data_IF_083406382569
#
_entry.id   IF_083406382569
#
_cell.length_a   1.000
_cell.length_b   1.000
_cell.length_c   1.000
_cell.angle_alpha   90.00
_cell.angle_beta   90.00
_cell.angle_gamma   90.00
#
_symmetry.space_group_name_H-M   'P 1'
#
loop_
_entity.id
_entity.type
_entity.pdbx_description
1 polymer ?
#
# COMPACT_ATOMS: atom_id res chain seq x y z
N UNK A 1 -14.82 13.10 -15.49
CA UNK A 1 -13.52 14.15 -15.87
C UNK A 1 -12.20 12.97 -15.38
N UNK A 2 -12.04 12.68 -16.50
CA UNK A 2 -10.58 11.53 -15.95
C UNK A 2 -9.38 12.59 -15.47
N UNK A 3 -9.19 12.43 -14.12
CA UNK A 3 -7.68 13.20 -13.45
C UNK A 3 -6.76 12.67 -14.41
N UNK A 4 -5.74 14.07 -14.71
CA UNK A 4 -4.74 13.62 -15.29
C UNK A 4 -3.47 14.04 -14.63
N UNK A 5 -2.45 13.17 -13.95
CA UNK A 5 -1.39 13.32 -12.95
C UNK A 5 -0.64 14.09 -13.82
N UNK A 6 -0.16 15.22 -13.47
CA UNK A 6 0.67 16.50 -14.01
C UNK A 6 2.00 15.30 -14.44
N UNK A 7 2.24 14.52 -14.11
CA UNK A 7 3.63 13.86 -14.42
C UNK A 7 3.92 12.77 -14.65
N UNK A 8 3.26 11.75 -15.79
CA UNK A 8 3.80 10.82 -16.41
C UNK A 8 2.58 9.63 -16.28
N UNK A 9 2.21 9.53 -17.47
CA UNK A 9 1.00 8.41 -17.89
C UNK A 9 0.69 6.94 -17.80
N UNK A 10 2.47 6.68 -17.22
CA UNK A 10 2.42 5.72 -17.50
C UNK A 10 3.44 5.00 -16.13
N UNK A 11 2.99 5.62 -14.84
CA UNK A 11 3.79 5.26 -14.01
C UNK A 11 2.77 4.55 -12.96
N UNK A 12 3.05 3.10 -12.51
CA UNK A 12 2.33 1.83 -11.74
C UNK A 12 1.67 2.88 -10.63
N UNK A 13 2.38 3.76 -9.88
CA UNK A 13 1.60 4.29 -9.05
C UNK A 13 0.28 4.78 -9.62
N UNK A 14 0.29 5.67 -10.62
CA UNK A 14 -0.84 6.40 -11.62
C UNK A 14 -2.31 5.02 -11.07
N UNK A 15 -2.05 4.09 -11.60
CA UNK A 15 -3.10 2.62 -11.41
C UNK A 15 -3.67 2.49 -10.44
N UNK A 16 -3.02 2.43 -9.31
CA UNK A 16 -3.39 1.91 -8.06
C UNK A 16 -4.06 3.67 -7.47
N UNK A 17 -3.66 4.94 -7.57
CA UNK A 17 -4.18 6.17 -7.61
C UNK A 17 -5.07 6.07 -8.29
N UNK A 18 -5.67 5.82 -9.51
CA UNK A 18 -6.95 6.00 -10.16
C UNK A 18 -8.06 5.11 -9.65
N UNK A 19 -7.67 4.02 -9.94
CA UNK A 19 -8.46 3.12 -9.12
C UNK A 19 -9.22 3.44 -7.17
N UNK A 20 -8.50 4.03 -6.57
CA UNK A 20 -8.62 4.69 -5.21
C UNK A 20 -9.78 6.18 -5.75
N UNK A 21 -9.51 6.59 -6.54
CA UNK A 21 -10.37 7.90 -7.02
C UNK A 21 -11.57 7.19 -7.30
N UNK A 22 -11.51 6.44 -7.99
CA UNK A 22 -13.22 5.93 -8.78
C UNK A 22 -13.83 5.56 -6.62
N UNK A 23 -13.17 5.31 -6.05
CA UNK A 23 -14.10 4.90 -4.83
C UNK A 23 -14.92 6.61 -3.89
N UNK A 24 -15.57 7.11 -4.52
CA UNK A 24 -16.20 8.22 -4.33
C UNK A 24 -15.78 8.43 -2.87
N UNK A 25 -16.89 7.47 -1.85
CA UNK A 25 -16.98 7.62 -0.50
C UNK A 25 -15.33 7.88 0.23
N UNK A 26 -14.58 7.00 -0.07
CA UNK A 26 -12.88 6.74 0.30
C UNK A 26 -12.25 8.24 -0.14
N UNK A 27 -12.44 8.73 -1.35
CA UNK A 27 -11.58 10.19 -1.22
C UNK A 27 -11.78 11.03 -0.33
N UNK A 28 -13.47 11.61 -0.27
CA UNK A 28 -13.65 12.68 0.74
C UNK A 28 -13.70 12.24 1.93
N UNK A 29 -13.14 11.02 2.51
CA UNK A 29 -12.52 10.73 3.86
C UNK A 29 -11.59 11.19 4.40
N UNK A 30 -10.96 11.12 3.43
CA UNK A 30 -9.33 11.48 3.51
C UNK A 30 -8.79 12.70 3.99
N UNK A 31 -8.36 13.30 5.30
CA UNK A 31 -7.75 14.56 5.99
C UNK A 31 -6.42 14.62 5.99
N UNK A 32 -5.42 12.93 5.72
CA UNK A 32 -4.12 13.54 5.84
C UNK A 32 -3.49 12.01 5.27
N UNK A 33 -2.45 11.76 4.75
CA UNK A 33 -1.68 10.84 4.24
C UNK A 33 -0.20 11.22 4.13
N UNK A 34 0.57 10.18 4.18
CA UNK A 34 2.00 9.76 4.34
C UNK A 34 2.27 8.92 3.59
N UNK A 35 3.16 9.29 2.70
CA UNK A 35 4.17 8.71 1.36
C UNK A 35 5.45 8.44 2.09
N UNK A 36 6.08 7.07 2.13
CA UNK A 36 6.72 6.40 2.86
C UNK A 36 7.56 5.67 1.90
N UNK A 37 8.52 6.48 1.23
CA UNK A 37 9.74 6.66 0.50
C UNK A 37 9.24 7.30 -0.69
N UNK A 38 8.60 8.43 -0.50
CA UNK A 38 8.31 9.12 -1.69
C UNK A 38 9.09 9.63 -2.51
N UNK A 39 10.56 9.17 -3.15
CA UNK A 39 11.44 9.88 -3.74
C UNK A 39 11.08 11.07 -4.78
N UNK A 40 10.82 10.96 -6.02
CA UNK A 40 10.62 12.75 -6.56
C UNK A 40 9.15 13.48 -5.94
N UNK A 41 8.52 12.93 -5.41
CA UNK A 41 7.33 13.26 -4.59
C UNK A 41 5.86 13.51 -5.68
N UNK A 42 5.64 12.52 -6.76
CA UNK A 42 5.09 12.79 -7.92
C UNK A 42 3.38 12.60 -7.21
N UNK A 43 3.63 11.60 -6.27
CA UNK A 43 2.59 10.98 -5.50
C UNK A 43 1.89 11.65 -4.43
N UNK A 44 2.90 12.33 -3.59
CA UNK A 44 2.33 13.28 -3.35
C UNK A 44 1.78 14.57 -4.02
N UNK A 45 2.44 14.82 -4.73
CA UNK A 45 1.73 16.75 -5.46
C UNK A 45 0.31 15.56 -6.12
N UNK A 46 -0.10 14.41 -6.33
CA UNK A 46 -1.35 13.48 -6.71
C UNK A 46 -2.68 13.76 -5.54
N UNK A 47 -1.47 13.56 -4.55
CA UNK A 47 -2.36 13.56 -3.18
C UNK A 47 -3.12 14.94 -3.24
N UNK A 48 -2.01 15.77 -2.87
CA UNK A 48 -1.99 17.54 -1.86
C UNK A 48 -3.04 18.41 -3.72
N UNK A 49 -3.15 17.51 -4.91
CA UNK A 49 -3.86 18.11 -5.68
C UNK A 49 -5.21 17.52 -6.20
N UNK A 50 -5.57 16.44 -5.09
CA UNK A 50 -6.55 16.08 -5.26
C UNK A 50 -8.00 16.65 -5.03
N UNK A 51 -9.26 16.65 -5.94
CA UNK A 51 -10.40 17.45 -6.12
C UNK A 51 -11.62 16.52 -6.10
N UNK A 52 -12.59 17.07 -5.17
CA UNK A 52 -14.23 16.04 -5.39
C UNK A 52 -14.42 15.67 -7.02
N UNK A 53 -15.08 14.98 -7.43
CA UNK A 53 -15.13 14.04 -8.96
C UNK A 53 -16.77 15.15 -9.13
N UNK A 54 -17.08 16.21 -8.90
CA UNK A 54 -18.14 16.76 -8.76
C UNK A 54 -18.30 17.69 -10.49
N UNK A 55 -19.10 18.16 -10.82
CA UNK A 55 -19.22 19.33 -12.15
C UNK A 55 -18.25 20.36 -12.04
N UNK A 56 -18.32 21.01 -10.27
CA UNK A 56 -17.70 21.59 -9.92
C UNK A 56 -16.40 21.17 -9.09
N UNK A 57 -15.28 20.67 -9.45
CA UNK A 57 -14.29 20.17 -8.58
C UNK A 57 -13.96 20.77 -7.59
N UNK A 58 -13.86 20.58 -6.25
CA UNK A 58 -13.41 21.31 -5.48
C UNK A 58 -11.84 20.38 -4.78
N UNK A 59 -11.48 21.66 -4.00
CA UNK A 59 -9.92 20.66 -3.51
C UNK A 59 -10.03 20.09 -2.66
N UNK A 60 -9.81 18.64 -1.88
CA UNK A 60 -10.24 18.03 -1.20
C UNK A 60 -9.09 18.22 0.51
N UNK A 61 -8.23 19.22 -0.10
CA UNK A 61 -7.16 19.65 1.03
C UNK A 61 -6.41 18.82 2.16
N UNK A 62 -6.47 17.85 1.37
CA UNK A 62 -5.16 16.80 2.20
C UNK A 62 -4.34 17.18 2.42
N UNK A 63 -3.64 16.87 3.67
CA UNK A 63 -2.45 17.26 4.32
C UNK A 63 -1.05 16.23 3.70
N UNK A 64 -0.30 16.07 3.07
CA UNK A 64 0.30 15.29 2.46
C UNK A 64 1.65 15.36 3.34
N UNK A 65 2.44 13.91 3.94
CA UNK A 65 3.45 14.54 4.39
C UNK A 65 4.56 13.26 3.69
N UNK A 66 6.07 13.66 3.34
CA UNK A 66 6.62 13.16 2.49
C UNK A 66 7.98 12.59 3.58
N UNK A 67 8.17 10.90 3.86
CA UNK A 67 9.73 10.60 3.90
C UNK A 67 10.49 9.93 3.07
N UNK A 68 11.84 10.31 3.07
CA UNK A 68 13.12 9.69 2.27
C UNK A 68 13.89 10.12 2.75
N UNK A 69 15.05 9.01 2.41
CA UNK A 69 16.45 9.64 2.60
C UNK A 69 16.91 10.75 2.02
N UNK A 70 16.60 10.73 0.74
CA UNK A 70 16.79 12.08 0.04
C UNK A 70 16.71 13.14 0.52
N UNK A 71 17.31 14.16 0.02
CA UNK A 71 16.67 15.45 0.07
C UNK A 71 15.11 15.61 -0.31
N UNK A 72 14.61 16.49 0.30
CA UNK A 72 13.39 17.04 0.08
C UNK A 72 13.12 17.76 -1.89
N UNK A 73 12.50 16.86 -2.44
CA UNK A 73 12.77 17.61 -3.97
C UNK A 73 11.63 18.16 -4.34
N UNK A 74 12.09 19.51 -5.45
CA UNK A 74 12.10 20.45 -5.91
C UNK A 74 10.57 20.63 -5.92
N UNK A 75 10.23 19.85 -6.44
CA UNK A 75 8.67 19.41 -7.12
C UNK A 75 7.63 20.01 -6.21
N UNK A 76 7.70 19.32 -4.89
CA UNK A 76 7.24 19.47 -3.51
C UNK A 76 7.02 21.14 -3.07
N UNK A 77 7.58 21.95 -3.37
CA UNK A 77 8.25 23.24 -2.77
C UNK A 77 7.11 23.48 -2.94
N UNK A 78 5.96 23.89 -3.79
CA UNK A 78 4.98 24.99 -4.17
C UNK A 78 3.86 24.91 -3.31
N UNK A 79 3.59 23.40 -2.77
CA UNK A 79 2.23 22.47 -2.61
C UNK A 79 2.45 23.50 -1.34
N UNK A 80 1.71 24.23 -0.25
CA UNK A 80 1.65 24.56 1.28
C UNK A 80 0.70 23.29 2.20
N UNK A 81 0.26 22.65 1.83
CA UNK A 81 0.03 21.19 2.41
C UNK A 81 0.93 19.94 2.19
N UNK A 82 1.90 20.30 1.61
CA UNK A 82 3.02 18.85 1.94
C UNK A 82 3.86 19.05 2.62
N UNK A 83 4.09 18.22 3.77
CA UNK A 83 5.40 18.32 4.46
C UNK A 83 6.48 17.50 4.09
N UNK A 84 7.89 17.32 4.55
CA UNK A 84 8.82 16.85 3.83
C UNK A 84 9.59 15.94 5.35
N UNK A 85 10.00 14.91 5.54
CA UNK A 85 11.05 14.39 6.65
C UNK A 85 12.13 13.56 5.62
N UNK A 86 13.47 14.36 5.95
CA UNK A 86 14.55 13.36 5.28
C UNK A 86 14.89 12.72 6.20
N UNK A 87 14.38 11.36 5.74
CA UNK A 87 14.90 10.17 7.08
C UNK A 87 14.29 8.77 6.39
N UNK A 88 14.74 7.66 7.39
CA UNK A 88 14.00 6.49 6.86
C UNK A 88 12.76 6.33 7.47
N UNK A 89 11.36 6.08 6.50
CA UNK A 89 10.30 5.26 6.58
C UNK A 89 10.16 4.11 7.82
N UNK A 90 10.83 3.70 8.38
CA UNK A 90 11.43 2.89 9.63
C UNK A 90 11.39 3.23 10.63
N UNK A 91 11.85 4.93 11.06
CA UNK A 91 12.22 4.91 12.12
C UNK A 91 11.74 6.73 12.38
N UNK A 92 11.61 7.03 13.22
CA UNK A 92 11.38 8.16 13.15
C UNK A 92 10.62 9.64 12.70
N UNK A 93 9.31 8.70 12.17
CA UNK A 93 8.36 9.47 11.16
C UNK A 93 7.58 10.19 12.39
N UNK A 94 7.39 11.40 12.10
CA UNK A 94 6.83 12.74 12.64
C UNK A 94 5.83 12.08 12.87
N UNK A 95 5.03 12.20 14.32
CA UNK A 95 3.82 11.51 14.67
C UNK A 95 2.56 12.36 14.47
N UNK A 96 1.21 11.99 13.84
CA UNK A 96 0.54 12.66 13.01
C UNK A 96 -0.44 13.10 13.86
N UNK A 97 -1.54 13.72 14.78
CA UNK A 97 -2.01 13.97 15.96
C UNK A 97 -3.37 12.92 15.25
N UNK A 98 -3.81 11.71 15.99
CA UNK A 98 -5.21 11.03 15.44
C UNK A 98 -4.55 10.16 14.46
N UNK A 99 -3.29 10.11 14.29
CA UNK A 99 -2.57 9.04 13.19
C UNK A 99 -3.31 9.47 11.84
N UNK A 100 -2.46 8.52 10.27
CA UNK A 100 -2.33 8.90 9.16
C UNK A 100 -4.02 8.35 8.43
N UNK A 101 -4.83 9.06 7.95
CA UNK A 101 -5.86 8.61 7.22
C UNK A 101 -5.33 6.79 6.29
N UNK A 102 -4.54 7.63 5.45
CA UNK A 102 -4.11 6.89 4.37
C UNK A 102 -2.48 6.89 4.24
N UNK A 103 -1.77 5.89 5.03
CA UNK A 103 -0.24 5.57 4.70
C UNK A 103 -0.16 4.89 3.31
N UNK A 104 0.56 5.56 2.31
CA UNK A 104 1.12 5.40 1.33
C UNK A 104 2.74 4.67 0.93
N UNK A 105 2.59 3.93 0.42
CA UNK A 105 3.76 3.21 0.21
C UNK A 105 4.08 2.53 -1.08
N UNK A 106 4.69 2.99 -2.09
CA UNK A 106 4.68 2.25 -3.38
C UNK A 106 5.95 2.06 -4.04
N UNK A 107 6.46 0.82 -3.92
CA UNK A 107 8.53 0.83 -4.66
C UNK A 107 9.25 1.46 -3.56
N UNK A 108 8.59 1.21 -2.74
CA UNK A 108 9.64 1.30 -0.96
C UNK A 108 10.05 0.29 -0.07
N UNK A 109 8.80 -0.49 0.40
CA UNK A 109 8.78 -1.68 1.62
C UNK A 109 9.80 -2.29 1.36
N UNK A 110 10.42 -3.24 0.42
CA UNK A 110 11.10 -3.97 0.19
C UNK A 110 12.72 -3.86 0.32
N UNK A 111 12.91 -2.55 0.83
CA UNK A 111 14.28 -1.93 1.32
C UNK A 111 13.77 -2.02 3.01
N UNK A 112 13.07 -2.32 3.23
CA UNK A 112 13.04 -2.09 4.94
C UNK A 112 13.52 -3.52 5.51
N UNK A 113 14.75 -3.22 6.36
CA UNK A 113 15.42 -4.01 6.94
C UNK A 113 14.66 -5.13 8.24
N UNK A 114 13.43 -4.12 8.44
CA UNK A 114 12.57 -5.14 9.41
C UNK A 114 11.57 -4.72 9.26
N UNK A 115 11.19 -5.63 7.92
CA UNK A 115 9.70 -5.41 7.84
C UNK A 115 8.37 -5.38 8.68
N UNK A 116 8.60 -6.94 9.68
CA UNK A 116 7.28 -6.88 10.66
C UNK A 116 7.15 -5.64 11.52
N UNK A 117 8.42 -5.15 11.68
CA UNK A 117 8.47 -4.12 12.88
C UNK A 117 7.83 -2.82 12.41
N UNK A 118 8.41 -2.61 11.20
CA UNK A 118 8.09 -1.49 10.24
C UNK A 118 6.50 -1.06 9.69
N UNK A 119 6.08 -2.55 9.29
CA UNK A 119 4.51 -2.71 9.43
C UNK A 119 3.98 -2.52 10.87
N UNK A 120 4.41 -2.75 12.13
CA UNK A 120 3.58 -2.44 13.11
C UNK A 120 3.87 -0.91 13.57
N UNK A 121 5.15 -0.68 13.10
CA UNK A 121 4.49 0.78 13.59
C UNK A 121 3.79 1.90 12.68
N UNK A 122 3.84 1.11 11.37
CA UNK A 122 3.22 1.96 10.77
C UNK A 122 1.46 1.76 11.17
N UNK A 123 1.31 0.55 11.85
CA UNK A 123 -0.29 0.37 12.36
C UNK A 123 -0.87 1.47 13.36
N UNK A 124 0.41 1.62 14.23
CA UNK A 124 0.37 2.90 15.36
C UNK A 124 0.10 4.25 14.52
N UNK A 125 0.57 4.27 14.12
CA UNK A 125 0.69 5.73 13.23
C UNK A 125 -0.47 5.76 12.24
N UNK A 126 -1.59 4.98 12.09
CA UNK A 126 -2.73 4.99 11.32
C UNK A 126 -4.03 5.64 12.30
N UNK A 127 -4.70 6.58 11.73
CA UNK A 127 -6.01 6.59 12.46
C UNK A 127 -7.30 5.58 12.30
N UNK A 128 -7.84 5.48 13.20
CA UNK A 128 -8.73 4.33 13.61
C UNK A 128 -9.60 4.37 12.27
N UNK A 129 -9.78 3.05 11.89
CA UNK A 129 -10.51 3.28 9.99
C UNK A 129 -9.55 3.42 8.82
N UNK A 130 -8.42 4.29 9.67
CA UNK A 130 -7.43 4.76 7.93
C UNK A 130 -6.28 2.85 7.59
N UNK A 131 -5.59 3.55 6.47
CA UNK A 131 -5.29 2.07 5.64
C UNK A 131 -3.87 2.48 5.42
N UNK A 132 -3.68 1.33 4.79
CA UNK A 132 -2.53 1.36 4.10
C UNK A 132 -2.40 0.80 2.94
N UNK A 133 -2.11 1.50 1.56
CA UNK A 133 -1.67 1.57 0.36
C UNK A 133 -0.15 0.82 -0.18
N UNK A 134 -0.14 -0.60 -0.26
CA UNK A 134 1.04 -0.63 -0.77
C UNK A 134 1.42 -1.75 -2.04
N UNK A 135 2.55 -1.34 -2.52
CA UNK A 135 2.92 -1.84 -3.79
C UNK A 135 4.22 -2.21 -3.69
N UNK A 136 4.24 -3.39 -4.16
CA UNK A 136 5.71 -4.21 -3.87
C UNK A 136 6.28 -5.43 -4.79
N UNK A 137 7.46 -5.23 -5.62
CA UNK A 137 7.87 -5.85 -6.39
C UNK A 137 7.31 -7.64 -6.22
N UNK A 138 7.00 -7.93 -7.26
CA UNK A 138 6.41 -9.75 -7.27
C UNK A 138 8.15 -10.72 -7.38
N UNK A 139 8.13 -11.66 -6.78
CA UNK A 139 8.78 -12.42 -6.58
C UNK A 139 8.80 -13.43 -7.97
N UNK A 140 8.03 -13.40 -8.60
CA UNK A 140 7.76 -14.61 -10.13
C UNK A 140 8.46 -13.56 -11.12
N UNK A 141 8.27 -12.36 -11.33
CA UNK A 141 9.12 -11.89 -12.31
C UNK A 141 10.30 -11.54 -12.21
N UNK A 142 10.87 -11.57 -11.00
CA UNK A 142 12.29 -11.57 -11.16
C UNK A 142 13.30 -12.85 -11.63
N UNK A 143 12.44 -14.07 -11.14
CA UNK A 143 12.91 -15.27 -11.68
C UNK A 143 12.74 -15.78 -13.42
N UNK A 144 11.69 -14.70 -13.89
CA UNK A 144 11.98 -14.74 -15.34
C UNK A 144 12.72 -14.14 -16.40
N UNK A 145 13.72 -12.92 -16.17
CA UNK A 145 14.40 -12.61 -16.79
C UNK A 145 14.66 -11.20 -16.47
N UNK A 146 13.84 -10.42 -15.18
CA UNK A 146 14.33 -9.30 -15.04
C UNK A 146 15.68 -9.39 -13.73
N UNK A 147 15.94 -10.98 -13.53
CA UNK A 147 17.25 -10.91 -12.21
C UNK A 147 18.25 -10.07 -11.91
N UNK A 148 18.57 -9.10 -13.36
CA UNK A 148 19.65 -7.84 -13.34
C UNK A 148 19.45 -6.84 -12.47
N UNK A 149 18.12 -6.76 -12.38
CA UNK A 149 17.38 -5.20 -12.23
C UNK A 149 17.55 -5.07 -10.17
N UNK A 150 16.94 -6.48 -9.92
CA UNK A 150 16.97 -7.01 -8.60
C UNK A 150 18.45 -7.19 -7.62
N UNK A 151 19.22 -7.61 -8.36
CA UNK A 151 20.17 -8.28 -8.04
C UNK A 151 21.37 -7.17 -7.81
N UNK A 152 21.05 -5.42 -8.57
CA UNK A 152 21.64 -4.65 -8.58
C UNK A 152 21.05 -3.61 -7.60
N UNK A 153 19.72 -3.83 -7.45
CA UNK A 153 19.00 -3.00 -6.48
C UNK A 153 19.43 -3.67 -5.17
N UNK A 154 19.24 -2.83 -4.23
CA UNK A 154 19.37 -3.02 -2.73
C UNK A 154 18.29 -3.26 -2.15
N UNK A 155 17.10 -3.99 -2.63
CA UNK A 155 16.00 -5.11 -1.76
C UNK A 155 17.11 -6.07 -1.30
N UNK A 156 16.30 -6.01 0.12
CA UNK A 156 16.54 -7.04 1.26
C UNK A 156 15.81 -7.97 0.67
N UNK A 157 13.88 -7.96 0.27
CA UNK A 157 12.88 -9.06 0.75
C UNK A 157 12.44 -8.97 -0.99
N UNK A 158 12.29 -9.85 -1.33
CA UNK A 158 11.11 -10.15 -2.48
C UNK A 158 10.13 -10.96 -1.92
N UNK A 159 9.09 -10.10 -2.43
CA UNK A 159 7.89 -10.78 -1.96
C UNK A 159 6.93 -11.72 -2.47
N UNK A 160 5.85 -12.15 -1.74
CA UNK A 160 4.95 -13.32 -2.33
C UNK A 160 3.69 -12.78 -1.83
N UNK A 161 2.43 -13.04 -2.79
CA UNK A 161 1.49 -12.62 -2.24
C UNK A 161 1.27 -12.78 -0.81
N UNK A 162 1.41 -14.27 -0.74
CA UNK A 162 1.09 -15.36 1.16
C UNK A 162 2.05 -14.59 1.95
N UNK A 163 3.33 -14.14 1.30
CA UNK A 163 4.41 -13.84 2.82
C UNK A 163 3.75 -12.00 2.84
N UNK A 164 3.15 -11.55 1.75
CA UNK A 164 3.29 -10.29 2.34
C UNK A 164 1.93 -9.92 2.99
N UNK A 165 0.58 -11.04 3.05
CA UNK A 165 -0.41 -11.03 3.54
C UNK A 165 -0.18 -11.12 4.83
N UNK A 166 0.46 -12.82 4.62
CA UNK A 166 0.84 -12.98 6.59
C UNK A 166 1.60 -11.86 7.08
N UNK A 167 2.72 -11.13 6.76
CA UNK A 167 3.41 -9.62 7.52
C UNK A 167 2.49 -9.35 7.58
N UNK A 168 1.03 -8.86 6.63
CA UNK A 168 0.20 -7.74 7.27
C UNK A 168 -1.01 -7.60 8.09
N UNK A 169 -1.20 -9.24 8.06
CA UNK A 169 -2.23 -9.91 9.02
C UNK A 169 -1.39 -10.11 10.46
N UNK A 170 -0.42 -10.43 10.65
CA UNK A 170 0.55 -10.73 11.82
C UNK A 170 0.57 -9.10 12.63
N UNK A 171 1.19 -8.25 11.76
CA UNK A 171 1.34 -6.72 12.03
C UNK A 171 0.08 -5.76 12.43
N UNK A 172 -1.41 -6.80 12.20
CA UNK A 172 -2.36 -5.80 12.80
C UNK A 172 -3.27 -5.48 11.72
N UNK A 173 -3.10 -5.80 10.81
CA UNK A 173 -3.72 -4.81 9.34
C UNK A 173 -4.89 -5.94 8.95
N UNK A 174 -5.94 -5.82 8.75
CA UNK A 174 -6.93 -6.40 8.25
C UNK A 174 -7.15 -6.76 6.61
N UNK A 175 -6.98 -7.78 6.53
CA UNK A 175 -6.25 -8.49 4.92
C UNK A 175 -7.64 -8.70 4.92
N UNK A 176 -8.71 -9.08 5.65
CA UNK A 176 -10.19 -9.78 5.05
C UNK A 176 -11.12 -8.73 4.29
N UNK A 177 -11.17 -7.75 5.08
CA UNK A 177 -11.55 -6.66 4.13
C UNK A 177 -10.72 -5.80 3.08
N UNK A 178 -9.77 -6.01 3.26
CA UNK A 178 -8.30 -5.26 1.92
C UNK A 178 -8.32 -5.86 0.40
N UNK A 179 -8.04 -5.18 -0.18
CA UNK A 179 -8.21 -5.54 -1.55
C UNK A 179 -6.64 -5.82 -2.02
N UNK A 180 -6.77 -7.11 -2.64
CA UNK A 180 -4.83 -7.57 -3.53
C UNK A 180 -5.45 -7.13 -4.84
N UNK A 181 -3.90 -6.97 -5.28
CA UNK A 181 -3.74 -7.41 -6.89
C UNK A 181 -2.36 -7.93 -7.35
N UNK A 182 -2.70 -8.78 -8.26
CA UNK A 182 -1.08 -9.77 -8.28
C UNK A 182 -1.15 -10.17 -9.81
N UNK A 183 -0.72 -9.51 -10.90
CA UNK A 183 -1.21 -10.10 -12.30
C UNK A 183 0.24 -10.95 -12.81
N UNK A 184 0.03 -11.40 -13.82
CA UNK A 184 1.13 -12.22 -14.52
C UNK A 184 2.16 -11.23 -15.07
N UNK A 185 1.76 -10.72 -15.91
CA UNK A 185 2.16 -9.26 -16.62
C UNK A 185 2.46 -8.28 -16.15
N UNK A 186 1.99 -7.99 -14.48
CA UNK A 186 2.51 -6.89 -13.85
C UNK A 186 3.46 -7.09 -12.83
N UNK A 187 4.88 -6.38 -12.80
CA UNK A 187 5.93 -6.49 -11.95
C UNK A 187 5.77 -6.42 -11.06
N UNK A 188 4.57 -5.74 -10.07
CA UNK A 188 3.96 -5.95 -8.45
C UNK A 188 2.93 -6.64 -8.01
N UNK A 189 2.81 -6.54 -6.80
CA UNK A 189 1.70 -6.90 -6.05
C UNK A 189 0.92 -5.47 -4.92
N UNK A 190 -0.40 -5.28 -5.40
CA UNK A 190 -0.58 -4.24 -4.80
C UNK A 190 -1.36 -4.56 -3.86
N UNK A 191 -1.60 -3.91 -2.49
CA UNK A 191 -2.07 -4.28 -1.52
C UNK A 191 -2.98 -3.30 -0.66
N UNK A 192 -4.45 -3.08 -0.91
CA UNK A 192 -5.31 -1.64 0.29
C UNK A 192 -5.21 -2.77 1.44
N UNK A 193 -5.58 -2.36 2.81
CA UNK A 193 -5.76 -2.78 3.29
C UNK A 193 -6.03 -2.11 4.80
N UNK A 194 -6.62 -2.32 5.93
CA UNK A 194 -7.42 -1.50 6.74
C UNK A 194 -6.41 -1.71 7.87
N UNK A 195 -6.15 -0.44 9.18
CA UNK A 195 -6.14 -0.57 10.50
C UNK A 195 -7.56 -1.92 11.42
N UNK A 196 -6.88 -2.57 11.60
CA UNK A 196 -8.11 -3.65 12.56
C UNK A 196 -8.11 -3.06 13.94
N UNK A 197 -8.78 -3.59 14.55
CA UNK A 197 -8.60 -3.55 15.96
C UNK A 197 -7.63 -4.12 17.10
N UNK A 198 -7.40 -5.16 16.36
CA UNK A 198 -5.98 -6.37 16.90
C UNK A 198 -4.86 -5.64 16.98
N UNK A 199 -4.09 -4.88 17.68
CA UNK A 199 -2.88 -5.09 17.57
C UNK A 199 -2.13 -5.59 17.13
N UNK A 200 -0.75 -5.25 16.53
CA UNK A 200 0.24 -5.83 15.97
C UNK A 200 0.81 -7.63 16.89
N UNK A 201 0.52 -8.64 16.50
CA UNK A 201 0.70 -9.94 17.16
C UNK A 201 2.25 -10.47 17.09
N UNK A 202 2.50 -11.11 18.55
CA UNK A 202 4.01 -12.16 18.19
C UNK A 202 4.06 -12.88 17.24
N UNK A 203 5.46 -12.29 15.97
CA UNK A 203 5.67 -13.33 14.90
C UNK A 203 6.06 -14.94 15.12
N UNK A 204 6.02 -14.77 16.66
CA UNK A 204 6.78 -16.34 17.02
C UNK A 204 5.10 -17.49 17.22
N UNK A 205 4.52 -16.76 17.81
CA UNK A 205 2.82 -17.25 17.92
C UNK A 205 1.90 -16.90 17.06
N UNK A 206 1.71 -15.69 15.95
CA UNK A 206 1.13 -15.61 15.30
C UNK A 206 1.05 -16.78 14.10
N UNK A 207 0.24 -17.93 14.01
CA UNK A 207 0.58 -19.27 12.88
C UNK A 207 -0.60 -18.77 12.10
N UNK A 208 -0.68 -19.51 10.94
CA UNK A 208 -2.24 -19.03 10.01
C UNK A 208 -3.40 -19.10 10.84
N UNK A 209 -3.18 -19.97 11.71
CA UNK A 209 -4.76 -20.63 12.41
C UNK A 209 -5.12 -19.64 13.23
N UNK A 210 -4.58 -19.27 14.04
CA UNK A 210 -4.13 -17.86 14.60
C UNK A 210 -4.98 -16.59 13.98
N UNK A 211 -4.31 -16.13 12.79
CA UNK A 211 -4.80 -15.12 12.57
C UNK A 211 -5.85 -15.33 11.63
N UNK A 212 -6.47 -16.26 11.63
CA UNK A 212 -7.58 -16.52 10.77
C UNK A 212 -8.78 -16.36 12.06
N UNK A 213 -8.43 -17.53 12.94
CA UNK A 213 -9.34 -16.92 14.54
C UNK A 213 -9.51 -15.35 14.94
N UNK A 214 -8.64 -14.71 14.66
CA UNK A 214 -8.77 -12.98 14.91
C UNK A 214 -9.01 -12.29 13.60
N UNK A 215 -9.94 -13.17 12.40
CA UNK A 215 -10.23 -13.01 11.05
C UNK A 215 -10.00 -11.81 9.93
N UNK A 216 -8.30 -11.54 10.42
CA UNK A 216 -7.17 -10.91 9.71
C UNK A 216 -6.77 -11.39 8.36
N UNK A 217 -7.49 -12.38 8.31
CA UNK A 217 -7.05 -13.03 6.50
C UNK A 217 -8.10 -13.07 5.42
N UNK A 218 -7.79 -12.63 4.75
CA UNK A 218 -8.39 -13.22 3.11
C UNK A 218 -9.44 -13.79 3.54
N UNK A 219 -11.32 -14.08 2.78
CA UNK A 219 -11.64 -15.94 3.06
C UNK A 219 -11.15 -16.84 2.29
N UNK A 220 -10.63 -16.32 1.32
CA UNK A 220 -9.73 -17.28 0.66
C UNK A 220 -8.43 -17.63 1.14
N UNK A 221 -8.23 -16.97 2.20
CA UNK A 221 -7.26 -17.63 2.99
C UNK A 221 -7.47 -18.77 3.85
N UNK A 222 -8.51 -18.26 4.64
CA UNK A 222 -9.43 -19.22 5.38
C UNK A 222 -9.50 -20.60 4.89
N UNK A 223 -10.03 -20.37 3.87
CA UNK A 223 -10.19 -21.73 3.05
C UNK A 223 -9.15 -22.55 2.28
N UNK A 224 -8.54 -21.40 2.16
CA UNK A 224 -7.27 -22.66 1.98
C UNK A 224 -6.20 -23.20 2.87
N UNK A 225 -6.45 -22.69 4.09
CA UNK A 225 -6.19 -23.06 5.56
C UNK A 225 -6.69 -23.75 5.89
N UNK A 226 -8.04 -24.36 5.94
CA UNK A 226 -9.04 -25.70 6.30
C UNK A 226 -8.60 -26.65 5.32
N UNK A 227 -8.43 -26.39 3.82
CA UNK A 227 -8.34 -27.34 3.44
C UNK A 227 -7.03 -28.03 3.71
N UNK A 228 -6.26 -27.22 3.92
CA UNK A 228 -4.79 -27.86 3.44
C UNK A 228 -3.56 -27.52 4.24
N UNK A 229 -4.03 -26.80 5.55
CA UNK A 229 -3.35 -26.55 6.30
C UNK A 229 -2.43 -25.38 6.20
N UNK A 230 -2.54 -24.58 5.08
CA UNK A 230 -1.89 -23.22 5.10
C UNK A 230 -1.99 -22.81 4.08
N UNK A 231 -2.19 -21.16 3.76
CA UNK A 231 -2.08 -20.41 2.20
C UNK A 231 -1.34 -20.84 1.43
N UNK A 232 -2.24 -21.11 0.02
CA UNK A 232 -1.52 -21.44 -1.14
C UNK A 232 -1.54 -20.58 -2.10
N UNK A 233 -0.93 -20.16 -3.17
CA UNK A 233 -1.02 -18.78 -3.87
C UNK A 233 -2.11 -18.91 -4.85
N UNK A 234 -2.54 -20.08 -5.19
CA UNK A 234 -3.57 -20.45 -6.24
C UNK A 234 -5.23 -20.37 -5.66
N UNK A 235 -4.85 -20.56 -4.49
CA UNK A 235 -5.91 -20.33 -3.56
C UNK A 235 -6.41 -19.24 -3.73
N UNK A 236 -5.76 -18.09 -3.31
CA UNK A 236 -5.83 -16.75 -3.23
C UNK A 236 -6.71 -16.32 -4.60
N UNK A 237 -8.36 -16.34 -4.48
CA UNK A 237 -8.88 -15.90 -4.80
C UNK A 237 -9.18 -14.34 -4.65
N UNK A 238 -9.31 -13.46 -5.62
CA UNK A 238 -9.13 -11.83 -5.40
C UNK A 238 -10.38 -11.28 -5.33
N UNK A 239 -11.42 -10.99 -5.09
CA UNK A 239 -12.58 -10.56 -5.37
C UNK A 239 -12.79 -8.79 -6.10
N UNK A 240 -11.41 -8.68 -5.77
CA UNK A 240 -11.14 -6.93 -6.69
C UNK A 240 -10.57 -7.11 -8.24
N UNK A 241 -10.12 -8.58 -8.72
CA UNK A 241 -9.38 -8.20 -9.72
C UNK A 241 -10.69 -8.86 -10.59
N UNK A 242 -11.68 -9.52 -9.90
CA UNK A 242 -12.92 -9.89 -11.34
C UNK A 242 -13.36 -8.54 -11.55
N UNK A 243 -13.79 -7.63 -11.13
CA UNK A 243 -14.87 -6.67 -11.12
C UNK A 243 -14.04 -5.53 -11.54
N UNK A 244 -13.11 -5.11 -11.48
CA UNK A 244 -12.08 -3.64 -12.01
C UNK A 244 -11.00 -4.11 -13.45
N UNK A 245 -10.90 -5.18 -12.96
CA UNK A 245 -9.31 -5.27 -14.32
C UNK A 245 -9.91 -6.39 -15.13
N UNK A 246 -11.07 -6.78 -15.33
CA UNK A 246 -11.53 -6.77 -16.37
C UNK A 246 -11.55 -6.17 -17.61
N UNK A 247 -12.13 -5.38 -17.16
CA UNK A 247 -11.74 -3.51 -17.83
C UNK A 247 -10.59 -2.96 -18.05
N UNK A 248 -9.76 -3.49 -17.63
CA UNK A 248 -8.18 -2.80 -17.80
C UNK A 248 -6.95 -4.15 -18.47
N UNK A 249 -7.94 -5.50 -18.41
CA UNK A 249 -7.41 -6.12 -19.21
C UNK A 249 -7.60 -6.35 -21.05
N UNK A 250 -8.32 -5.26 -20.97
CA UNK A 250 -9.01 -5.05 -22.61
C UNK A 250 -8.09 -3.38 -23.45
N UNK A 251 -7.11 -3.24 -22.73
CA UNK A 251 -5.82 -2.19 -22.77
C UNK A 251 -4.74 -2.97 -22.84
#
# INVERSE_FOLDING_TARGET
MKFVHPGDSHSHSLQVLNALYEYDDFMASVGSMVDLGCGTGDDLIWWATATTRDEDPEPLNIRCYGIDLVPAPGAIRPYLNIAYQQGSFEENIVPHPGGFDVLWCHDAFQYAVNPLKTLSQWWHMTSAGGMLVISVPQTIITLRGQLAYYLDSHSYYHHTMVSLIRMLATAGWDCRSGFFQQRSADPWIHAVVYKSSHAPQDPKTATWYHLSELALLPESADRSIHAHGHVRQQDLILPWVDKSLASLAQL
#
